data_IF_686184361557
#
_entry.id   IF_686184361557
#
_cell.length_a   1.000
_cell.length_b   1.000
_cell.length_c   1.000
_cell.angle_alpha   90.00
_cell.angle_beta   90.00
_cell.angle_gamma   90.00
#
_symmetry.space_group_name_H-M   'P 1'
#
loop_
_entity.id
_entity.type
_entity.pdbx_description
1 polymer ?
#
# COMPACT_ATOMS: atom_id res chain seq x y z
N UNK A 1 29.61 23.29 5.84
CA UNK A 1 29.60 21.71 6.83
C UNK A 1 28.01 21.16 6.64
N UNK A 2 26.85 21.76 7.14
CA UNK A 2 25.52 21.30 6.94
C UNK A 2 24.71 20.62 5.85
N UNK A 3 25.46 21.39 4.79
CA UNK A 3 24.98 20.19 3.12
C UNK A 3 25.98 19.41 3.05
N UNK A 4 27.35 19.15 3.23
CA UNK A 4 27.74 17.93 3.56
C UNK A 4 27.39 16.48 3.85
N UNK A 5 26.55 16.89 5.53
CA UNK A 5 25.51 15.59 6.15
C UNK A 5 24.49 15.62 5.21
N UNK A 6 23.92 16.39 4.58
CA UNK A 6 22.63 16.35 3.71
C UNK A 6 23.04 15.35 2.26
N UNK A 7 24.10 15.69 1.82
CA UNK A 7 24.40 14.96 0.83
C UNK A 7 25.00 13.48 0.84
N UNK A 8 25.54 13.08 1.94
CA UNK A 8 26.51 12.06 2.30
C UNK A 8 24.95 11.41 3.16
N UNK A 9 23.99 12.12 3.47
CA UNK A 9 23.13 11.31 4.29
C UNK A 9 21.89 10.75 3.07
N UNK A 10 21.93 11.72 2.11
CA UNK A 10 20.97 11.35 1.17
C UNK A 10 21.39 10.09 0.10
N UNK A 11 22.87 10.09 -0.42
CA UNK A 11 23.97 8.99 -0.91
C UNK A 11 23.76 7.49 -0.18
N UNK A 12 23.86 7.43 1.31
CA UNK A 12 23.39 6.51 2.06
C UNK A 12 21.78 5.82 1.84
N UNK A 13 20.77 6.39 1.98
CA UNK A 13 19.80 6.40 1.70
C UNK A 13 19.35 5.47 0.47
N UNK A 14 19.93 6.45 -0.57
CA UNK A 14 19.72 5.96 -1.94
C UNK A 14 20.60 4.53 -1.90
N UNK A 15 21.76 4.20 -1.73
CA UNK A 15 22.81 3.13 -1.61
C UNK A 15 21.71 2.17 -0.91
N UNK A 16 21.19 2.18 0.07
CA UNK A 16 20.41 1.06 0.80
C UNK A 16 18.78 0.97 0.03
N UNK A 17 18.58 1.71 -0.60
CA UNK A 17 17.09 1.70 -1.28
C UNK A 17 17.38 0.65 -2.89
N UNK A 18 18.51 0.99 -3.24
CA UNK A 18 18.85 0.39 -4.18
C UNK A 18 19.62 -1.10 -3.60
N UNK A 19 20.02 -1.43 -2.45
CA UNK A 19 20.59 -2.94 -2.52
C UNK A 19 19.21 -3.65 -1.91
N UNK A 20 18.38 -2.82 -1.44
CA UNK A 20 16.59 -3.27 -0.88
C UNK A 20 16.24 -4.15 -2.37
N UNK A 21 15.44 -3.03 -3.03
CA UNK A 21 15.14 -3.40 -4.40
C UNK A 21 16.20 -4.67 -5.27
N UNK A 22 17.49 -4.44 -5.11
CA UNK A 22 17.75 -5.69 -6.10
C UNK A 22 17.80 -7.02 -5.29
N UNK A 23 17.69 -7.03 -3.86
CA UNK A 23 17.53 -8.44 -3.11
C UNK A 23 15.93 -8.84 -3.37
N UNK A 24 14.91 -8.19 -2.96
CA UNK A 24 13.95 -8.12 -3.82
C UNK A 24 13.29 -8.63 -4.80
N UNK A 25 13.94 -7.73 -6.08
CA UNK A 25 14.19 -8.31 -7.19
C UNK A 25 14.59 -10.11 -7.41
N UNK A 26 15.93 -10.99 -6.64
CA UNK A 26 16.11 -11.86 -6.26
C UNK A 26 15.28 -12.73 -5.30
N UNK A 27 14.47 -12.00 -4.99
CA UNK A 27 13.56 -13.02 -4.19
C UNK A 27 12.42 -14.24 -5.24
N UNK A 28 12.34 -15.29 -4.62
CA UNK A 28 11.57 -16.14 -5.67
C UNK A 28 9.94 -15.76 -6.05
N UNK A 29 9.57 -15.87 -7.21
CA UNK A 29 8.24 -15.41 -7.21
C UNK A 29 7.26 -16.53 -7.07
N UNK A 30 6.91 -15.71 -5.92
CA UNK A 30 5.74 -16.55 -5.24
C UNK A 30 4.35 -17.52 -5.91
N UNK A 31 4.07 -16.85 -7.06
CA UNK A 31 3.29 -17.23 -7.72
C UNK A 31 3.52 -18.02 -9.32
N UNK A 32 4.79 -18.57 -9.73
CA UNK A 32 5.16 -19.55 -10.23
C UNK A 32 6.20 -20.79 -9.69
N UNK A 33 7.32 -20.48 -8.98
CA UNK A 33 8.53 -21.42 -8.51
C UNK A 33 8.07 -21.53 -6.96
N UNK A 34 7.29 -20.87 -6.51
CA UNK A 34 6.99 -21.10 -5.11
C UNK A 34 6.01 -22.39 -4.60
N UNK A 35 5.27 -23.39 -5.61
CA UNK A 35 4.14 -24.29 -5.26
C UNK A 35 2.48 -23.72 -5.20
N UNK A 36 2.32 -22.63 -5.79
CA UNK A 36 1.27 -22.28 -5.26
C UNK A 36 0.62 -21.83 -7.42
N UNK A 37 -0.18 -22.74 -7.62
CA UNK A 37 -0.41 -22.44 -9.24
C UNK A 37 -1.72 -21.85 -9.11
N UNK A 38 -1.85 -20.96 -9.76
CA UNK A 38 -3.10 -19.66 -9.72
C UNK A 38 -4.15 -20.76 -10.13
N UNK A 39 -4.18 -21.09 -10.98
CA UNK A 39 -5.29 -21.89 -11.92
C UNK A 39 -5.69 -23.09 -11.12
N UNK A 40 -4.86 -23.94 -10.58
CA UNK A 40 -5.14 -25.01 -9.47
C UNK A 40 -5.87 -24.73 -7.90
N UNK A 41 -5.75 -23.00 -7.75
CA UNK A 41 -5.82 -22.42 -6.56
C UNK A 41 -7.25 -22.20 -6.12
N UNK A 42 -7.83 -21.36 -7.74
CA UNK A 42 -8.94 -21.00 -8.52
C UNK A 42 -9.85 -22.40 -8.42
N UNK A 43 -9.60 -23.59 -8.90
CA UNK A 43 -10.54 -24.26 -8.65
C UNK A 43 -10.61 -25.03 -8.04
N UNK A 44 -9.51 -24.98 -6.56
CA UNK A 44 -10.25 -25.93 -5.37
C UNK A 44 -9.18 -25.41 -4.00
N UNK A 45 -9.99 -24.22 -3.75
CA UNK A 45 -9.23 -23.42 -2.99
C UNK A 45 -9.18 -23.67 -1.63
N UNK A 46 -9.93 -25.20 -1.36
CA UNK A 46 -9.77 -26.12 0.15
C UNK A 46 -8.33 -27.04 0.16
N UNK A 47 -7.84 -27.25 -0.91
CA UNK A 47 -6.63 -28.25 -1.25
C UNK A 47 -5.50 -27.13 -0.59
N UNK A 48 -5.43 -26.09 -0.68
CA UNK A 48 -4.06 -25.26 0.23
C UNK A 48 -4.38 -25.27 1.79
N UNK A 49 -3.60 -26.28 2.88
CA UNK A 49 -3.27 -25.90 3.99
C UNK A 49 -2.32 -24.60 4.12
N UNK A 50 -3.31 -23.53 5.24
CA UNK A 50 -2.52 -22.42 5.46
C UNK A 50 -1.77 -22.70 6.99
N UNK A 51 -1.80 -24.49 7.28
CA UNK A 51 -1.53 -24.69 8.91
C UNK A 51 0.18 -24.46 8.71
N UNK A 52 0.79 -24.96 7.50
CA UNK A 52 2.40 -24.58 6.96
C UNK A 52 3.20 -23.16 6.53
N UNK A 53 1.94 -22.54 6.79
CA UNK A 53 2.46 -20.88 5.93
C UNK A 53 3.94 -20.74 6.09
N UNK A 54 4.75 -20.66 5.54
CA UNK A 54 6.07 -20.04 5.14
C UNK A 54 6.44 -18.00 5.37
N UNK A 55 4.92 -17.71 5.86
CA UNK A 55 5.36 -16.07 5.54
C UNK A 55 3.78 -15.39 5.39
N UNK A 56 3.78 -14.20 5.67
CA UNK A 56 1.85 -13.84 5.90
C UNK A 56 1.72 -13.46 4.34
N UNK A 57 2.79 -13.65 3.50
CA UNK A 57 2.07 -13.35 2.07
C UNK A 57 1.30 -15.14 1.48
N UNK A 58 1.96 -16.16 2.09
CA UNK A 58 1.23 -17.40 1.86
C UNK A 58 -0.06 -17.51 2.35
N UNK A 59 0.12 -17.27 3.75
CA UNK A 59 -1.26 -17.53 4.04
C UNK A 59 -2.69 -16.39 3.29
N UNK A 60 -1.96 -15.03 3.01
CA UNK A 60 -3.26 -14.16 2.25
C UNK A 60 -3.35 -15.27 0.83
N UNK A 61 -2.49 -15.55 -0.10
CA UNK A 61 -2.17 -15.77 -1.50
C UNK A 61 -3.24 -17.61 -1.01
N UNK A 62 -2.88 -18.08 -0.31
CA UNK A 62 -3.72 -19.71 0.06
C UNK A 62 -4.93 -19.03 0.75
N UNK A 63 -5.05 -18.89 1.67
CA UNK A 63 -6.21 -18.00 2.32
C UNK A 63 -7.02 -17.42 1.72
N UNK A 64 -6.88 -16.52 0.48
CA UNK A 64 -7.63 -14.92 -0.23
C UNK A 64 -8.94 -15.66 -0.50
N UNK A 65 -8.94 -16.45 -1.67
CA UNK A 65 -10.16 -17.00 -2.08
C UNK A 65 -11.49 -17.43 -1.41
N UNK A 66 -10.86 -18.50 0.00
CA UNK A 66 -11.78 -18.50 1.23
C UNK A 66 -12.32 -17.74 1.94
N UNK A 67 -11.72 -16.79 2.00
CA UNK A 67 -11.98 -15.68 3.24
C UNK A 67 -12.81 -14.11 2.65
N UNK A 68 -12.35 -14.39 1.13
CA UNK A 68 -12.80 -12.73 1.06
C UNK A 68 -13.49 -13.18 -0.27
N UNK A 69 -13.78 -14.16 -0.81
CA UNK A 69 -14.21 -14.86 -2.25
C UNK A 69 -13.27 -14.22 -3.26
N UNK A 70 -12.41 -12.91 -3.29
CA UNK A 70 -12.19 -12.06 -4.69
C UNK A 70 -11.22 -13.38 -5.06
N UNK A 71 -10.88 -13.00 -6.25
CA UNK A 71 -9.82 -13.00 -7.32
C UNK A 71 -8.50 -12.92 -7.01
N UNK A 72 -9.12 -11.16 -7.11
CA UNK A 72 -7.74 -10.25 -6.64
C UNK A 72 -7.31 -10.07 -5.30
N UNK A 73 -5.95 -10.79 -5.56
CA UNK A 73 -5.86 -10.59 -3.93
C UNK A 73 -4.97 -9.57 -3.40
N UNK A 74 -4.56 -8.55 -4.45
CA UNK A 74 -4.51 -6.75 -3.44
C UNK A 74 -5.36 -6.27 -3.59
N UNK A 75 -6.66 -6.68 -3.69
CA UNK A 75 -7.87 -5.44 -3.57
C UNK A 75 -8.51 -6.41 -2.34
N UNK A 76 -8.29 -7.63 -2.12
CA UNK A 76 -8.45 -8.24 -1.11
C UNK A 76 -7.90 -7.65 0.41
N UNK A 77 -6.40 -7.96 0.24
CA UNK A 77 -5.67 -7.01 1.31
C UNK A 77 -6.42 -5.84 1.35
N UNK A 78 -6.42 -4.60 0.26
CA UNK A 78 -6.89 -3.72 0.30
C UNK A 78 -8.56 -3.05 1.04
N UNK A 79 -9.13 -3.62 0.57
CA UNK A 79 -10.93 -3.88 1.33
C UNK A 79 -11.03 -4.74 2.49
N UNK A 80 -10.11 -6.06 2.52
CA UNK A 80 -10.63 -7.14 3.57
C UNK A 80 -9.27 -6.81 4.46
N UNK A 81 -8.38 -7.62 4.24
CA UNK A 81 -7.53 -7.84 5.47
C UNK A 81 -6.92 -6.71 5.95
N UNK A 82 -6.88 -5.77 5.23
CA UNK A 82 -6.46 -4.11 5.58
C UNK A 82 -7.23 -3.22 5.08
N UNK A 83 -8.24 -3.60 5.74
CA UNK A 83 -9.86 -2.42 5.27
C UNK A 83 -9.53 -1.01 6.12
N UNK A 84 -9.48 -1.85 7.32
CA UNK A 84 -8.90 -0.37 8.40
C UNK A 84 -7.87 0.57 8.31
N UNK A 85 -6.89 -0.17 7.65
CA UNK A 85 -5.63 1.04 7.33
C UNK A 85 -5.85 1.95 6.15
N UNK A 86 -6.58 1.56 5.11
CA UNK A 86 -6.94 2.31 3.74
C UNK A 86 -8.42 2.98 4.56
N UNK A 87 -8.79 2.75 4.90
CA UNK A 87 -10.36 3.49 5.80
C UNK A 87 -9.50 4.73 6.43
N UNK A 88 -8.05 4.45 7.18
CA UNK A 88 -7.84 5.82 7.98
C UNK A 88 -7.26 6.61 6.62
N UNK A 89 -6.43 6.39 5.62
CA UNK A 89 -5.81 6.87 4.33
C UNK A 89 -7.13 7.75 4.04
N UNK A 90 -8.02 7.01 3.52
CA UNK A 90 -8.90 7.95 3.19
C UNK A 90 -9.91 9.32 3.97
N UNK A 91 -9.94 9.03 5.35
CA UNK A 91 -10.06 9.76 5.96
C UNK A 91 -9.15 11.06 6.14
N UNK A 92 -7.53 10.39 6.10
CA UNK A 92 -6.52 11.85 5.82
C UNK A 92 -6.98 12.31 4.64
N UNK A 93 -7.25 11.65 3.16
CA UNK A 93 -7.84 13.06 2.56
C UNK A 93 -8.82 13.82 2.54
N UNK A 94 -9.96 13.11 2.96
CA UNK A 94 -10.89 13.27 3.30
C UNK A 94 -10.89 14.97 4.22
N UNK A 95 -10.14 15.13 5.59
CA UNK A 95 -9.85 15.87 5.86
C UNK A 95 -8.62 17.08 5.05
N UNK A 96 -8.14 16.48 4.40
CA UNK A 96 -7.30 17.49 3.88
C UNK A 96 -7.98 18.36 2.35
N UNK A 97 -8.82 17.54 1.62
CA UNK A 97 -10.01 18.10 1.32
C UNK A 97 -10.80 18.69 1.90
N UNK A 98 -11.32 18.43 2.77
CA UNK A 98 -11.91 19.50 3.51
C UNK A 98 -11.40 20.85 4.35
N UNK A 99 -10.00 20.42 4.72
CA UNK A 99 -9.48 21.30 4.91
C UNK A 99 -9.13 22.76 4.20
N UNK A 100 -8.90 22.42 2.59
CA UNK A 100 -8.34 23.32 1.38
C UNK A 100 -9.53 23.90 1.46
N UNK A 101 -10.55 23.20 1.41
CA UNK A 101 -12.52 24.33 0.86
C UNK A 101 -12.26 24.79 1.59
N UNK A 102 -12.13 24.76 2.90
CA UNK A 102 -12.30 25.91 4.00
C UNK A 102 -11.64 27.16 4.11
N UNK A 103 -10.24 26.43 3.14
CA UNK A 103 -9.04 27.73 3.23
C UNK A 103 -9.29 28.73 2.28
N UNK A 104 -9.70 28.25 1.11
CA UNK A 104 -10.34 28.36 -0.11
C UNK A 104 -11.07 29.56 -0.14
N UNK A 105 -12.47 29.21 0.11
CA UNK A 105 -13.65 29.52 0.74
C UNK A 105 -13.38 31.01 1.71
N UNK A 106 -12.77 30.90 2.33
CA UNK A 106 -12.35 32.17 3.34
C UNK A 106 -11.37 33.29 2.80
N UNK A 107 -10.44 32.54 1.88
CA UNK A 107 -9.45 33.46 0.83
C UNK A 107 -10.64 34.40 -0.04
N UNK A 108 -11.76 33.76 -0.49
CA UNK A 108 -12.17 34.54 -1.70
C UNK A 108 -12.89 36.11 -0.72
N UNK A 109 -13.65 35.87 0.50
CA UNK A 109 -14.28 36.67 1.37
C UNK A 109 -13.34 37.79 1.24
N UNK A 110 -12.47 37.24 2.39
CA UNK A 110 -11.27 38.34 2.52
C UNK A 110 -10.76 39.60 1.00
N UNK A 111 -10.86 39.03 -0.04
CA UNK A 111 -10.37 39.63 -1.44
C UNK A 111 -12.11 40.52 -1.99
N UNK A 112 -13.52 40.02 -1.67
CA UNK A 112 -13.98 41.17 -1.80
C UNK A 112 -14.45 42.46 -1.22
N UNK A 113 -13.51 41.77 0.47
CA UNK A 113 -13.98 42.73 1.17
C UNK A 113 -13.20 43.96 1.16
N UNK A 114 -12.10 43.69 0.45
CA UNK A 114 -10.77 44.61 0.20
C UNK A 114 -11.28 45.19 -1.03
N UNK A 115 -11.76 45.08 -1.44
CA UNK A 115 -12.17 45.69 -2.85
C UNK A 115 -13.84 46.39 -3.09
N UNK A 116 -13.93 46.75 -2.05
CA UNK A 116 -14.79 47.19 -1.44
C UNK A 116 -15.45 48.27 -0.59
N UNK A 117 -13.86 48.91 -0.09
CA UNK A 117 -13.36 49.95 0.37
C UNK A 117 -12.37 50.46 -0.19
#
# INVERSE_FOLDING_TARGET
>A
MKRFFIYFSLSIITVLGMFGMIYAAKLPRTINEGGTKIYDLLSNPSKYDVKGAKGLEDVIVKGNLDKTQGINAVAAVFFDFRGYDRLSESFILLTAVSGLYVILKNGRRKKDDENEK
#
